data_IF_193470579109
#
_entry.id   IF_193470579109
#
_cell.length_a   1.000
_cell.length_b   1.000
_cell.length_c   1.000
_cell.angle_alpha   90.00
_cell.angle_beta   90.00
_cell.angle_gamma   90.00
#
_symmetry.space_group_name_H-M   'P 1'
#
loop_
_entity.id
_entity.type
_entity.pdbx_description
1 polymer ?
#
# COMPACT_ATOMS: atom_id res chain seq x y z
N UNK A 1 11.91 -4.06 14.08
CA UNK A 1 13.15 -3.08 14.15
C UNK A 1 12.87 -1.89 13.12
N UNK A 2 13.39 -0.95 13.37
CA UNK A 2 13.31 0.24 11.73
C UNK A 2 14.39 -0.10 10.96
N UNK A 3 14.19 -0.20 9.70
CA UNK A 3 14.98 -0.91 8.77
C UNK A 3 15.64 0.65 7.74
N UNK A 4 16.70 0.95 6.89
CA UNK A 4 17.09 2.04 6.63
C UNK A 4 17.92 2.18 5.27
N UNK A 5 16.95 2.65 4.65
CA UNK A 5 17.28 3.44 3.22
C UNK A 5 18.26 4.18 2.94
N UNK A 6 18.30 5.02 3.51
CA UNK A 6 18.76 6.39 3.76
C UNK A 6 19.40 6.83 5.51
N UNK A 7 20.24 7.56 5.49
CA UNK A 7 20.91 7.85 7.20
C UNK A 7 20.10 9.02 7.56
N UNK A 8 19.59 8.41 8.73
CA UNK A 8 18.73 10.16 9.21
C UNK A 8 19.21 9.97 10.82
N UNK A 9 19.39 10.97 10.94
CA UNK A 9 19.80 11.72 12.01
C UNK A 9 18.59 12.26 12.72
N UNK A 10 17.71 11.23 13.94
CA UNK A 10 16.82 11.51 14.36
C UNK A 10 16.53 12.70 15.61
N UNK A 11 17.44 13.27 15.80
CA UNK A 11 17.78 14.79 16.61
C UNK A 11 17.64 15.48 15.69
N UNK A 12 18.19 15.49 14.17
CA UNK A 12 17.44 16.77 13.47
C UNK A 12 15.84 17.04 13.01
N UNK A 13 15.20 15.88 13.64
CA UNK A 13 13.75 15.34 13.18
C UNK A 13 12.79 17.05 13.99
N UNK A 14 12.25 17.75 13.48
CA UNK A 14 11.15 18.65 15.23
C UNK A 14 9.95 18.18 14.82
N UNK A 15 9.69 18.13 13.67
CA UNK A 15 8.26 17.23 13.10
C UNK A 15 7.55 16.07 12.59
N UNK A 16 6.95 15.23 13.61
CA UNK A 16 6.20 13.52 13.65
C UNK A 16 4.92 13.96 12.69
N UNK A 17 5.06 13.55 11.55
CA UNK A 17 3.37 13.36 10.82
C UNK A 17 2.80 11.98 10.44
N UNK A 18 1.67 12.36 10.76
CA UNK A 18 1.06 10.57 10.66
C UNK A 18 -0.07 10.64 9.26
N UNK A 19 0.15 9.96 8.56
CA UNK A 19 -1.01 9.52 8.44
C UNK A 19 -2.25 8.45 9.57
N UNK A 20 -3.46 8.49 8.95
CA UNK A 20 -4.23 7.33 9.96
C UNK A 20 -4.51 6.22 9.51
N UNK A 21 -5.10 6.03 8.12
CA UNK A 21 -5.94 4.74 7.82
C UNK A 21 -4.67 3.83 7.52
N UNK A 22 -4.40 2.56 7.80
CA UNK A 22 -3.39 1.46 7.94
C UNK A 22 -2.21 2.14 8.20
N UNK A 23 -1.65 3.11 9.31
CA UNK A 23 -0.59 3.59 9.66
C UNK A 23 -0.81 3.94 10.93
N UNK A 24 -1.32 4.67 11.74
CA UNK A 24 -1.98 4.61 13.06
C UNK A 24 -3.33 3.54 13.23
N UNK A 25 -4.17 3.24 13.00
CA UNK A 25 -5.22 2.60 12.23
C UNK A 25 -4.80 1.63 11.42
N UNK A 26 -4.37 0.31 12.55
CA UNK A 26 -4.43 -1.12 11.60
C UNK A 26 -5.29 -1.56 11.68
N UNK A 27 -5.92 -1.95 10.29
CA UNK A 27 -7.01 -2.70 10.07
C UNK A 27 -6.48 -4.07 10.21
N UNK A 28 -7.54 -4.86 10.60
CA UNK A 28 -7.41 -6.85 10.74
C UNK A 28 -7.28 -7.18 9.50
N UNK A 29 -6.56 -8.51 8.99
CA UNK A 29 -6.74 -9.04 8.26
C UNK A 29 -6.57 -10.50 8.38
N UNK A 30 -7.73 -11.22 7.84
CA UNK A 30 -8.77 -10.87 6.77
C UNK A 30 -9.56 -10.17 6.99
N UNK A 31 -10.36 -10.30 8.17
CA UNK A 31 -11.45 -9.73 8.53
C UNK A 31 -12.11 -8.00 7.46
N UNK A 32 -11.29 -7.03 7.74
CA UNK A 32 -11.73 -5.83 7.03
C UNK A 32 -11.73 -6.31 5.60
N UNK A 33 -10.35 -6.69 5.16
CA UNK A 33 -10.93 -7.02 3.30
C UNK A 33 -11.52 -7.80 3.05
N UNK A 34 -12.13 -9.04 4.11
CA UNK A 34 -13.95 -9.44 3.52
C UNK A 34 -14.93 -8.81 3.82
N UNK A 35 -14.90 -7.84 4.45
CA UNK A 35 -15.90 -6.75 4.77
C UNK A 35 -16.37 -6.01 3.70
N UNK A 36 -14.97 -5.20 3.30
CA UNK A 36 -14.74 -4.91 1.84
C UNK A 36 -14.94 -5.43 0.45
N UNK A 37 -14.87 -6.78 0.31
CA UNK A 37 -15.14 -7.91 -0.24
C UNK A 37 -16.76 -7.98 -0.71
N UNK A 38 -17.46 -8.47 0.76
CA UNK A 38 -18.68 -8.60 0.39
C UNK A 38 -19.77 -7.23 0.42
N UNK A 39 -19.36 -6.03 0.85
CA UNK A 39 -19.77 -4.48 -0.25
C UNK A 39 -19.48 -4.79 -1.62
N UNK A 40 -18.24 -4.54 -1.37
CA UNK A 40 -18.61 -3.98 -3.06
C UNK A 40 -19.21 -5.08 -4.35
N UNK A 41 -19.25 -6.75 -3.54
CA UNK A 41 -20.23 -7.99 -4.57
C UNK A 41 -21.88 -7.22 -4.34
N UNK A 42 -22.00 -6.75 -3.19
CA UNK A 42 -23.54 -6.33 -3.37
C UNK A 42 -23.82 -5.27 -4.13
N UNK A 43 -22.72 -4.30 -4.14
CA UNK A 43 -22.82 -3.23 -4.80
C UNK A 43 -22.71 -3.38 -6.34
N UNK A 44 -21.67 -4.40 -7.16
CA UNK A 44 -21.96 -4.66 -8.39
C UNK A 44 -22.84 -5.37 -8.87
N UNK A 45 -23.38 -5.90 -7.84
CA UNK A 45 -24.97 -6.97 -8.04
C UNK A 45 -26.23 -5.67 -8.02
N UNK A 46 -26.20 -4.98 -7.34
CA UNK A 46 -27.35 -3.47 -6.97
C UNK A 46 -27.02 -2.47 -8.15
N UNK A 47 -25.56 -2.38 -9.13
CA UNK A 47 -25.64 -1.95 -10.77
C UNK A 47 -26.39 -2.81 -11.51
N UNK A 48 -26.30 -4.09 -11.68
CA UNK A 48 -26.92 -4.79 -12.40
C UNK A 48 -25.63 -6.10 -13.25
N UNK A 49 -24.35 -6.52 -12.31
CA UNK A 49 -24.13 -6.86 -12.55
C UNK A 49 -24.56 -8.76 -12.13
N UNK A 50 -24.00 -10.02 -12.56
CA UNK A 50 -24.85 -11.32 -12.59
C UNK A 50 -24.98 -11.71 -11.04
N UNK A 51 -25.62 -12.20 -10.51
CA UNK A 51 -25.65 -12.56 -8.60
C UNK A 51 -25.37 -13.89 -8.56
N UNK A 52 -24.64 -14.68 -9.70
CA UNK A 52 -24.17 -15.39 -9.44
C UNK A 52 -22.38 -15.28 -8.68
N UNK A 53 -21.85 -13.63 -9.08
CA UNK A 53 -20.76 -13.74 -8.37
C UNK A 53 -20.74 -13.35 -6.84
N UNK A 54 -22.17 -13.79 -6.11
CA UNK A 54 -22.41 -13.48 -4.54
C UNK A 54 -21.46 -14.77 -4.41
N UNK A 55 -21.20 -15.88 -5.07
CA UNK A 55 -20.48 -17.19 -4.64
C UNK A 55 -18.98 -17.29 -4.31
N UNK A 56 -18.42 -15.75 -5.09
CA UNK A 56 -17.37 -15.75 -4.26
C UNK A 56 -16.97 -15.30 -3.09
N UNK A 57 -16.12 -15.92 -2.33
CA UNK A 57 -15.35 -15.47 -0.76
C UNK A 57 -14.27 -14.42 -1.33
N UNK A 58 -13.50 -13.88 -0.15
CA UNK A 58 -12.31 -13.26 -0.27
C UNK A 58 -11.45 -14.33 0.10
N UNK A 59 -10.22 -14.62 -1.19
CA UNK A 59 -9.02 -15.16 -0.66
C UNK A 59 -7.60 -14.85 -0.18
N UNK A 60 -7.08 -14.17 0.82
CA UNK A 60 -6.59 -13.24 1.36
C UNK A 60 -4.84 -14.79 0.37
N UNK A 61 -4.70 -15.30 0.07
CA UNK A 61 -4.00 -16.12 -0.24
C UNK A 61 -3.56 -15.52 -1.35
N UNK A 62 -4.13 -14.74 -2.38
CA UNK A 62 -4.20 -14.43 -3.85
C UNK A 62 -3.94 -13.57 -3.99
N UNK A 63 -4.08 -12.36 -3.14
CA UNK A 63 -3.65 -10.82 -4.15
C UNK A 63 -2.03 -10.56 -2.91
N UNK A 64 -1.48 -9.89 -3.69
CA UNK A 64 -0.28 -9.18 -3.27
C UNK A 64 -0.28 -7.93 -3.49
N UNK A 65 -0.13 -7.17 -2.71
CA UNK A 65 0.47 -5.46 -2.89
C UNK A 65 1.38 -4.93 -4.01
N UNK A 66 0.94 -3.97 -4.79
CA UNK A 66 1.49 -3.62 -5.80
C UNK A 66 1.87 -4.08 -7.31
N UNK A 67 0.63 -4.70 -7.43
CA UNK A 67 0.22 -5.38 -8.72
C UNK A 67 -0.12 -4.39 -9.89
N UNK A 68 0.07 -4.60 -10.80
CA UNK A 68 -0.96 -3.38 -11.85
C UNK A 68 -1.74 -4.39 -12.96
N UNK A 69 -2.85 -3.89 -12.70
CA UNK A 69 -4.02 -4.27 -13.89
C UNK A 69 -4.00 -4.13 -15.09
N UNK A 70 -3.91 -4.68 -16.12
CA UNK A 70 -3.89 -4.23 -17.58
C UNK A 70 -5.60 -3.86 -17.99
N UNK A 71 -6.15 -2.74 -18.09
CA UNK A 71 -7.30 -2.50 -18.20
C UNK A 71 -7.44 -2.97 -20.03
N UNK A 72 -6.38 -3.10 -20.41
CA UNK A 72 -7.01 -3.88 -22.06
C UNK A 72 -6.82 -5.23 -22.06
N UNK A 73 -6.23 -6.00 -21.58
CA UNK A 73 -6.31 -7.08 -21.90
C UNK A 73 -6.61 -7.99 -20.11
N UNK A 74 -7.26 -7.51 -19.08
CA UNK A 74 -7.71 -7.94 -17.90
C UNK A 74 -6.63 -8.36 -16.98
N UNK A 75 -5.60 -8.51 -17.26
CA UNK A 75 -4.30 -9.47 -16.46
C UNK A 75 -4.21 -8.68 -15.37
N UNK A 76 -3.92 -9.23 -14.50
CA UNK A 76 -3.10 -8.90 -12.91
C UNK A 76 -1.53 -9.54 -13.51
N UNK A 77 -0.37 -7.82 -12.92
CA UNK A 77 0.69 -8.38 -13.48
C UNK A 77 1.68 -8.17 -12.30
N UNK A 78 2.75 -8.83 -12.06
CA UNK A 78 3.66 -8.59 -10.81
C UNK A 78 4.84 -8.11 -12.21
N UNK A 79 5.17 -6.88 -11.68
CA UNK A 79 6.34 -6.23 -12.52
C UNK A 79 7.31 -5.93 -11.61
N UNK A 80 8.79 -5.87 -12.41
CA UNK A 80 9.68 -5.22 -11.86
C UNK A 80 9.95 -3.45 -12.26
N UNK A 81 11.10 -3.09 -11.61
CA UNK A 81 10.97 -1.55 -11.73
C UNK A 81 10.98 -1.16 -13.14
N UNK A 82 11.51 -1.95 -14.31
CA UNK A 82 11.63 -1.83 -15.25
C UNK A 82 10.42 -1.70 -16.57
N UNK A 83 8.95 -2.46 -15.62
CA UNK A 83 8.15 -2.67 -16.06
C UNK A 83 8.72 -4.05 -16.95
N UNK A 84 9.26 -5.10 -16.79
CA UNK A 84 9.43 -5.96 -17.12
C UNK A 84 8.31 -7.10 -16.07
N UNK A 85 7.36 -8.24 -17.08
CA UNK A 85 7.12 -9.11 -16.33
C UNK A 85 7.69 -10.14 -15.16
N UNK A 86 7.43 -10.34 -14.41
CA UNK A 86 7.61 -11.09 -13.39
C UNK A 86 6.34 -12.56 -13.36
N UNK A 87 4.80 -11.78 -13.04
CA UNK A 87 3.86 -12.87 -12.88
C UNK A 87 3.14 -12.20 -13.99
N UNK A 88 1.99 -13.11 -14.43
CA UNK A 88 0.71 -12.64 -15.63
C UNK A 88 0.07 -13.79 -14.87
N UNK A 89 -1.48 -13.15 -14.43
CA UNK A 89 -2.43 -14.15 -14.37
C UNK A 89 -4.08 -13.37 -14.70
N UNK A 90 -4.47 -14.37 -15.71
CA UNK A 90 -5.66 -13.68 -16.36
C UNK A 90 -7.16 -14.85 -15.49
N UNK A 91 -7.66 -13.74 -14.72
CA UNK A 91 -8.60 -14.21 -13.90
C UNK A 91 -8.01 -15.17 -12.63
N UNK A 92 -7.75 -16.55 -12.23
CA UNK A 92 -7.32 -17.39 -11.20
C UNK A 92 -5.94 -17.86 -12.27
N UNK A 93 -5.95 -18.00 -13.44
CA UNK A 93 -5.06 -18.97 -14.33
C UNK A 93 -3.58 -18.18 -14.77
N UNK A 94 -2.60 -18.69 -13.57
CA UNK A 94 -1.17 -18.22 -14.49
C UNK A 94 -1.05 -18.19 -15.71
N UNK A 95 0.00 -17.27 -16.65
CA UNK A 95 0.13 -17.34 -18.00
C UNK A 95 1.86 -17.96 -18.19
N UNK A 96 1.62 -18.63 -18.86
CA UNK A 96 3.01 -19.50 -19.37
C UNK A 96 4.07 -18.65 -20.35
N UNK A 97 4.92 -18.79 -20.55
CA UNK A 97 6.01 -18.60 -21.67
C UNK A 97 5.16 -17.79 -23.05
N UNK A 98 4.68 -18.90 -23.94
CA UNK A 98 3.98 -18.27 -25.08
C UNK A 98 3.36 -17.96 -25.27
N UNK A 99 2.18 -18.26 -24.05
CA UNK A 99 0.77 -16.88 -23.99
C UNK A 99 1.03 -15.54 -23.25
N UNK A 100 2.30 -15.44 -22.38
CA UNK A 100 2.47 -13.95 -22.09
C UNK A 100 3.08 -12.94 -23.22
N UNK A 101 4.04 -13.87 -24.14
CA UNK A 101 4.55 -13.08 -25.42
C UNK A 101 3.29 -13.06 -26.33
N UNK A 102 2.11 -13.49 -26.56
CA UNK A 102 1.09 -13.31 -27.11
C UNK A 102 0.39 -11.82 -26.73
N UNK A 103 0.48 -11.57 -25.42
CA UNK A 103 -0.13 -10.60 -25.06
C UNK A 103 0.85 -9.46 -24.76
N UNK A 104 2.04 -9.71 -24.30
CA UNK A 104 3.20 -8.48 -24.00
C UNK A 104 4.93 -9.40 -24.56
N UNK A 105 4.58 -9.23 -26.05
CA UNK A 105 5.93 -9.46 -27.02
C UNK A 105 7.26 -9.16 -26.87
N UNK A 106 7.36 -8.43 -25.79
CA UNK A 106 8.87 -8.01 -25.06
C UNK A 106 8.81 -8.02 -23.88
N UNK A 107 7.52 -9.12 -22.93
CA UNK A 107 7.47 -8.90 -21.88
C UNK A 107 7.69 -7.99 -20.64
N UNK A 108 7.20 -6.89 -21.32
CA UNK A 108 7.38 -5.87 -20.92
C UNK A 108 6.13 -4.64 -20.82
N UNK A 109 5.55 -3.93 -20.21
CA UNK A 109 5.07 -3.00 -19.99
C UNK A 109 5.59 -1.53 -19.91
N UNK A 110 4.73 -0.21 -20.43
CA UNK A 110 5.05 1.18 -20.20
C UNK A 110 3.96 1.59 -18.98
N UNK A 111 4.59 1.24 -17.99
CA UNK A 111 3.93 1.64 -16.94
C UNK A 111 3.49 3.10 -16.18
N UNK A 112 4.13 3.90 -17.10
CA UNK A 112 3.67 5.41 -17.44
C UNK A 112 2.44 5.51 -18.23
N UNK A 113 1.95 5.04 -18.99
CA UNK A 113 0.99 5.01 -19.26
C UNK A 113 -0.42 3.74 -18.51
N UNK A 114 -0.42 5.28 -17.70
CA UNK A 114 -1.46 5.08 -16.80
C UNK A 114 -3.08 4.71 -17.11
N UNK A 115 -3.33 5.46 -18.28
CA UNK A 115 -4.63 4.73 -19.09
C UNK A 115 -5.19 3.66 -18.91
N UNK A 116 -4.21 2.90 -19.34
CA UNK A 116 -4.02 1.45 -19.48
C UNK A 116 -3.64 0.46 -18.42
N UNK A 117 -2.53 1.05 -17.75
CA UNK A 117 -1.93 0.34 -16.23
C UNK A 117 -2.36 0.95 -14.98
N UNK A 118 -2.78 0.26 -14.30
CA UNK A 118 -3.37 1.01 -12.89
C UNK A 118 -2.38 -0.24 -12.04
N UNK A 119 -1.61 0.65 -10.92
CA UNK A 119 -0.85 0.12 -10.21
C UNK A 119 -1.80 0.21 -8.60
N UNK A 120 -1.76 -0.89 -7.85
CA UNK A 120 -2.69 -1.08 -6.53
C UNK A 120 -1.59 -1.22 -5.68
N UNK A 121 -1.83 -0.24 -5.37
CA UNK A 121 -0.38 0.47 -4.14
C UNK A 121 -0.87 0.30 -2.45
N UNK A 122 -2.47 0.68 -2.23
CA UNK A 122 -2.31 0.59 -0.76
C UNK A 122 -2.85 -1.09 -0.84
N UNK A 123 -3.05 -1.19 0.86
CA UNK A 123 -3.52 -2.41 1.39
C UNK A 123 -5.90 -2.53 0.80
N UNK A 124 -6.04 -1.23 0.50
CA UNK A 124 -7.24 -1.13 0.37
C UNK A 124 -7.59 -1.76 -1.10
N UNK A 125 -6.40 -1.72 -1.74
CA UNK A 125 -6.66 -2.56 -3.33
C UNK A 125 -6.45 -3.66 -3.28
N UNK A 126 -6.26 -4.48 -2.21
CA UNK A 126 -6.18 -6.06 -1.60
C UNK A 126 -7.19 -6.55 -2.47
N UNK A 127 -8.69 -6.19 -1.69
CA UNK A 127 -9.89 -6.34 -2.21
C UNK A 127 -10.06 -6.41 -3.45
N UNK A 128 -9.43 -5.21 -4.49
CA UNK A 128 -10.19 -4.84 -5.36
C UNK A 128 -9.30 -6.22 -6.38
N UNK A 129 -7.90 -5.87 -6.31
CA UNK A 129 -7.15 -7.07 -7.06
C UNK A 129 -7.72 -8.72 -6.88
N UNK A 130 -8.37 -8.93 -5.55
CA UNK A 130 -9.02 -10.20 -5.58
C UNK A 130 -10.13 -10.03 -6.66
N UNK A 131 -11.08 -9.10 -6.27
CA UNK A 131 -12.24 -9.15 -7.19
C UNK A 131 -12.16 -8.96 -8.78
N UNK A 132 -11.12 -8.36 -9.22
CA UNK A 132 -10.85 -8.33 -10.68
C UNK A 132 -10.46 -9.64 -11.15
N UNK A 133 -9.63 -10.22 -10.15
CA UNK A 133 -9.67 -11.78 -10.62
C UNK A 133 -10.77 -12.67 -10.29
N UNK A 134 -11.86 -12.70 -9.71
CA UNK A 134 -13.11 -12.94 -9.38
C UNK A 134 -13.89 -13.06 -11.20
N UNK A 135 -14.00 -11.54 -11.21
CA UNK A 135 -14.89 -11.25 -12.03
C UNK A 135 -14.24 -12.02 -13.79
N UNK A 136 -13.11 -11.69 -13.82
CA UNK A 136 -12.16 -12.41 -15.06
C UNK A 136 -12.63 -13.66 -15.28
N UNK A 137 -11.92 -14.33 -13.95
CA UNK A 137 -12.14 -16.02 -14.09
C UNK A 137 -14.33 -16.34 -14.13
N UNK A 138 -14.96 -15.74 -13.58
CA UNK A 138 -16.28 -15.90 -13.74
C UNK A 138 -16.70 -15.83 -15.05
N UNK A 139 -16.61 -14.37 -15.67
CA UNK A 139 -16.79 -14.31 -17.25
C UNK A 139 -16.23 -14.91 -18.33
N UNK A 140 -14.87 -15.56 -17.89
CA UNK A 140 -14.44 -16.41 -18.72
C UNK A 140 -14.92 -17.65 -18.51
N UNK A 141 -15.71 -18.27 -17.89
CA UNK A 141 -15.96 -19.34 -17.32
C UNK A 141 -17.40 -19.92 -17.93
N UNK A 142 -18.40 -18.75 -17.48
CA UNK A 142 -19.34 -18.27 -17.92
C UNK A 142 -20.10 -18.86 -19.20
N UNK A 143 -20.92 -19.59 -19.55
CA UNK A 143 -20.67 -20.35 -20.91
C UNK A 143 -22.04 -19.16 -22.09
N UNK A 144 -22.76 -18.19 -21.18
CA UNK A 144 -23.21 -16.81 -21.42
C UNK A 144 -22.34 -16.06 -21.90
N UNK A 145 -20.76 -15.88 -22.35
CA UNK A 145 -20.51 -14.77 -23.00
C UNK A 145 -19.22 -15.62 -23.94
N UNK A 146 -19.21 -14.92 -24.75
CA UNK A 146 -18.17 -14.87 -25.64
C UNK A 146 -16.69 -13.99 -25.48
N UNK A 147 -15.94 -15.19 -25.21
CA UNK A 147 -14.17 -14.46 -24.64
C UNK A 147 -13.53 -13.63 -25.56
N UNK A 148 -13.26 -12.15 -25.61
CA UNK A 148 -13.05 -11.74 -27.05
C UNK A 148 -11.31 -10.77 -26.28
N UNK A 149 -10.63 -10.92 -27.13
CA UNK A 149 -8.96 -10.12 -26.68
C UNK A 149 -8.99 -9.24 -25.13
N UNK A 150 -10.11 -8.48 -25.47
CA UNK A 150 -10.33 -7.16 -24.55
C UNK A 150 -11.61 -7.12 -23.98
N UNK A 151 -12.34 -8.66 -23.30
CA UNK A 151 -13.69 -8.54 -22.81
C UNK A 151 -14.59 -9.37 -23.23
N UNK A 152 -15.77 -8.97 -22.73
CA UNK A 152 -16.74 -10.35 -23.22
C UNK A 152 -18.09 -9.80 -23.68
N UNK A 153 -18.47 -10.74 -24.65
CA UNK A 153 -19.63 -10.30 -25.63
C UNK A 153 -21.11 -11.37 -25.14
N UNK A 154 -22.08 -10.79 -25.01
CA UNK A 154 -23.04 -11.15 -24.69
C UNK A 154 -24.65 -11.09 -25.40
N UNK A 155 -25.03 -11.27 -26.62
CA UNK A 155 -25.67 -11.10 -27.45
C UNK A 155 -25.00 -9.36 -28.41
N UNK A 156 -25.94 -7.98 -27.94
CA UNK A 156 -25.20 -6.80 -28.20
C UNK A 156 -24.73 -6.28 -27.27
N UNK A 157 -24.68 -6.71 -26.58
CA UNK A 157 -23.72 -6.29 -25.09
C UNK A 157 -21.75 -6.58 -25.08
N UNK A 158 -21.18 -5.65 -25.13
CA UNK A 158 -19.77 -5.79 -25.64
C UNK A 158 -19.59 -5.04 -23.71
N UNK A 159 -18.48 -5.89 -22.68
CA UNK A 159 -17.97 -5.68 -21.38
C UNK A 159 -16.31 -5.23 -21.77
N UNK A 160 -15.92 -4.22 -21.77
CA UNK A 160 -14.30 -4.12 -21.99
C UNK A 160 -14.08 -4.59 -20.73
N UNK A 161 -12.42 -5.37 -20.54
CA UNK A 161 -12.22 -5.41 -19.10
C UNK A 161 -11.76 -3.93 -18.67
N UNK A 162 -11.60 -2.60 -19.63
CA UNK A 162 -11.23 -1.27 -18.77
C UNK A 162 -12.96 -0.78 -18.21
N UNK A 163 -13.99 -1.04 -19.06
CA UNK A 163 -15.26 -0.31 -17.83
C UNK A 163 -15.53 -1.53 -16.92
N UNK A 164 -15.17 -2.57 -17.00
CA UNK A 164 -15.52 -3.37 -15.69
C UNK A 164 -14.30 -3.12 -14.55
N UNK A 165 -12.87 -2.61 -15.06
CA UNK A 165 -12.51 -1.87 -13.83
C UNK A 165 -12.83 -0.59 -13.53
N UNK A 166 -13.62 0.26 -14.38
CA UNK A 166 -14.32 1.08 -13.98
C UNK A 166 -15.27 1.55 -13.07
N UNK A 167 -16.18 0.01 -12.89
CA UNK A 167 -17.28 -0.23 -12.31
C UNK A 167 -16.83 -0.55 -11.13
N UNK A 168 -15.57 -1.64 -11.23
CA UNK A 168 -15.29 -1.74 -9.62
C UNK A 168 -14.60 -0.72 -8.61
N UNK A 169 -13.62 0.09 -9.43
CA UNK A 169 -13.19 1.75 -8.71
C UNK A 169 -14.29 2.30 -8.57
N UNK A 170 -15.36 2.59 -9.24
CA UNK A 170 -16.77 2.94 -8.73
C UNK A 170 -17.17 2.54 -7.59
N UNK A 171 -17.40 1.36 -7.42
CA UNK A 171 -17.46 0.57 -6.48
C UNK A 171 -17.22 1.04 -5.45
N UNK A 172 -15.78 0.73 -5.59
CA UNK A 172 -15.13 0.84 -3.98
C UNK A 172 -15.13 2.27 -3.60
N UNK A 173 -15.13 3.70 -4.22
CA UNK A 173 -15.46 4.71 -3.73
C UNK A 173 -16.79 5.22 -3.71
N UNK A 174 -17.97 4.51 -4.05
CA UNK A 174 -18.84 4.32 -3.75
C UNK A 174 -19.42 3.77 -2.07
N UNK A 175 -18.37 2.40 -1.84
CA UNK A 175 -18.49 2.10 -0.73
C UNK A 175 -17.94 3.06 0.62
N UNK A 176 -16.94 3.44 -0.03
CA UNK A 176 -16.04 4.32 1.20
C UNK A 176 -16.68 5.79 1.07
N UNK A 177 -17.72 6.34 -0.21
CA UNK A 177 -18.45 7.22 0.05
C UNK A 177 -20.23 7.29 0.55
N UNK A 178 -20.92 6.45 0.49
CA UNK A 178 -21.95 6.29 0.78
C UNK A 178 -21.44 5.64 2.59
N UNK A 179 -20.30 5.28 3.01
CA UNK A 179 -19.98 5.55 4.55
C UNK A 179 -20.42 4.11 5.13
N UNK A 180 -21.19 3.26 4.33
CA UNK A 180 -21.72 1.46 4.50
C UNK A 180 -20.09 1.09 5.21
N UNK A 181 -19.17 1.39 4.57
CA UNK A 181 -18.18 0.12 4.78
C UNK A 181 -17.56 0.76 6.71
N UNK A 182 -17.70 2.25 6.59
CA UNK A 182 -17.04 3.18 8.11
C UNK A 182 -18.22 2.87 8.59
N UNK A 183 -19.78 2.64 8.73
CA UNK A 183 -20.68 2.24 9.83
C UNK A 183 -20.18 1.12 10.20
N UNK A 184 -20.51 -0.09 9.56
CA UNK A 184 -19.96 -1.56 9.57
C UNK A 184 -18.63 -1.83 10.77
N UNK A 185 -17.90 -0.98 10.31
CA UNK A 185 -16.38 -0.77 10.84
C UNK A 185 -16.98 -0.02 12.54
N UNK A 186 -17.16 0.83 12.70
CA UNK A 186 -17.49 1.52 13.87
C UNK A 186 -18.27 0.62 14.84
N UNK A 187 -19.15 -0.27 14.06
CA UNK A 187 -20.12 -1.11 14.85
C UNK A 187 -19.24 -2.03 15.60
N UNK A 188 -18.52 -2.44 14.92
CA UNK A 188 -17.59 -3.46 15.34
C UNK A 188 -15.86 -3.02 15.43
N UNK A 189 -15.53 -1.81 16.06
CA UNK A 189 -14.16 -1.55 16.38
C UNK A 189 -13.08 -2.74 16.13
N UNK A 190 -13.55 -3.36 17.78
CA UNK A 190 -12.56 -4.44 17.95
C UNK A 190 -12.28 -5.58 17.22
N UNK A 191 -13.30 -6.02 16.10
CA UNK A 191 -12.94 -6.90 14.95
C UNK A 191 -11.83 -6.65 13.81
N UNK A 192 -12.53 -4.81 13.89
CA UNK A 192 -11.68 -4.72 12.41
C UNK A 192 -10.30 -3.96 12.80
N UNK A 193 -10.56 -3.58 13.87
CA UNK A 193 -8.87 -2.31 14.27
C UNK A 193 -8.07 -3.05 15.15
N UNK A 194 -6.84 -2.98 15.29
CA UNK A 194 -6.05 -3.04 15.77
C UNK A 194 -5.36 -1.86 16.62
N UNK A 195 -5.52 -2.46 18.46
CA UNK A 195 -5.56 -1.11 19.35
C UNK A 195 -4.75 -2.03 19.79
N UNK A 196 -3.36 -0.62 20.18
CA UNK A 196 -2.26 -0.86 20.49
C UNK A 196 -1.93 0.28 21.60
N UNK A 197 -2.00 -0.10 23.21
CA UNK A 197 -1.47 0.95 24.30
C UNK A 197 0.22 1.39 23.92
N UNK A 198 0.40 0.91 23.16
CA UNK A 198 1.91 1.82 23.23
C UNK A 198 1.65 3.32 22.23
N UNK A 199 0.52 3.31 21.34
CA UNK A 199 0.51 4.25 20.97
C UNK A 199 0.53 5.86 21.36
N UNK A 200 -0.01 6.03 22.23
CA UNK A 200 -0.18 7.09 23.39
C UNK A 200 1.18 7.52 24.01
N UNK A 201 1.68 6.55 24.40
CA UNK A 201 3.05 6.71 24.92
C UNK A 201 4.40 6.92 23.60
N UNK A 202 4.13 6.59 22.80
CA UNK A 202 5.17 7.00 21.61
C UNK A 202 4.98 8.17 21.15
N UNK A 203 3.75 8.73 21.13
CA UNK A 203 3.58 10.16 20.64
C UNK A 203 3.31 11.50 21.48
N UNK A 204 2.92 11.02 23.11
CA UNK A 204 3.73 11.89 23.75
C UNK A 204 5.53 11.81 24.45
N UNK A 205 5.90 11.00 24.22
CA UNK A 205 7.43 10.74 24.18
C UNK A 205 7.79 12.02 22.56
N UNK A 206 7.23 12.05 21.47
CA UNK A 206 7.54 12.56 20.42
C UNK A 206 7.38 14.26 20.32
N UNK A 207 5.58 14.37 20.73
CA UNK A 207 5.91 15.51 21.72
C UNK A 207 6.39 16.68 22.88
N UNK A 208 7.40 15.49 23.21
CA UNK A 208 8.23 16.06 24.16
C UNK A 208 9.40 16.86 23.56
N UNK A 209 9.82 16.14 22.53
CA UNK A 209 10.98 16.22 21.67
C UNK A 209 10.96 17.19 20.09
N UNK A 210 9.73 17.55 19.74
CA UNK A 210 9.34 18.11 18.83
C UNK A 210 7.48 18.17 18.44
N UNK A 211 7.51 19.03 17.42
CA UNK A 211 5.84 19.01 16.78
C UNK A 211 5.63 17.47 16.41
N UNK A 212 4.26 16.93 16.91
CA UNK A 212 3.49 16.07 16.09
C UNK A 212 2.13 16.45 15.14
N UNK A 213 1.93 16.14 13.83
CA UNK A 213 0.38 16.33 13.23
C UNK A 213 0.34 15.17 12.81
N UNK A 214 -1.16 15.34 12.43
CA UNK A 214 -2.54 14.16 12.08
C UNK A 214 -2.10 15.01 10.42
N UNK A 215 -2.32 14.05 9.30
CA UNK A 215 -2.71 14.57 7.30
C UNK A 215 -3.46 13.07 7.31
N UNK A 216 -4.42 12.91 7.14
CA UNK A 216 -5.30 11.73 6.50
C UNK A 216 -6.22 12.41 5.31
N UNK A 217 -6.65 11.33 4.73
CA UNK A 217 -7.57 11.60 3.88
C UNK A 217 -9.19 11.45 4.34
N UNK A 218 -8.77 10.90 4.74
CA UNK A 218 -10.44 10.47 6.01
C UNK A 218 -11.31 11.94 6.59
N UNK A 219 -12.45 11.88 6.51
CA UNK A 219 -13.37 12.99 6.82
C UNK A 219 -13.10 12.63 8.65
N UNK A 220 -13.64 14.06 9.05
CA UNK A 220 -13.28 14.32 10.51
C UNK A 220 -14.33 13.50 11.66
N UNK A 221 -15.34 12.85 11.17
CA UNK A 221 -16.45 12.16 11.87
C UNK A 221 -15.50 10.79 11.91
N UNK A 222 -15.31 10.04 11.06
CA UNK A 222 -14.94 8.92 10.84
C UNK A 222 -13.52 8.99 11.85
N UNK A 223 -12.37 9.70 11.84
CA UNK A 223 -11.43 9.99 12.45
C UNK A 223 -11.46 9.73 13.77
N UNK A 224 -12.40 10.98 13.89
CA UNK A 224 -12.78 11.51 15.46
C UNK A 224 -13.37 10.00 16.10
N UNK A 225 -14.05 9.29 15.52
CA UNK A 225 -14.40 7.30 16.10
C UNK A 225 -13.47 6.71 16.49
N UNK A 226 -12.41 7.01 14.86
CA UNK A 226 -11.33 5.69 15.19
C UNK A 226 -10.18 6.15 16.63
N UNK A 227 -9.67 7.44 16.31
CA UNK A 227 -8.51 8.01 16.98
C UNK A 227 -9.37 7.65 18.50
N UNK A 228 -11.35 7.95 18.61
CA UNK A 228 -11.38 7.40 20.54
C UNK A 228 -11.10 6.16 20.81
N UNK A 229 -11.55 5.61 19.63
CA UNK A 229 -11.49 3.82 19.74
C UNK A 229 -9.91 3.83 20.26
N UNK A 230 -8.95 4.15 19.37
CA UNK A 230 -7.08 3.87 19.47
C UNK A 230 -6.80 4.71 21.07
N UNK A 231 -6.91 5.55 21.67
CA UNK A 231 -6.75 6.03 22.39
C UNK A 231 -7.69 5.80 23.56
N UNK A 232 -8.79 4.91 23.75
CA UNK A 232 -9.53 4.78 24.81
C UNK A 232 -9.06 3.66 25.82
N UNK A 233 -8.60 3.85 26.60
CA UNK A 233 -7.65 2.82 27.60
C UNK A 233 -8.85 2.63 29.51
N UNK A 234 -9.50 2.81 28.98
CA UNK A 234 -10.71 2.52 30.36
C UNK A 234 -10.63 1.92 31.15
N UNK A 235 -10.69 0.68 30.79
CA UNK A 235 -10.57 -0.68 31.32
C UNK A 235 -9.24 -1.11 31.39
N UNK A 236 -8.23 -0.31 31.62
CA UNK A 236 -7.04 -1.25 31.56
C UNK A 236 -6.37 -0.32 32.96
N UNK A 237 -5.46 -0.81 33.35
CA UNK A 237 -4.69 -0.67 34.38
C UNK A 237 -3.52 0.16 34.08
N UNK A 238 -4.01 1.38 33.03
CA UNK A 238 -3.12 2.39 32.74
C UNK A 238 -3.28 3.86 33.16
N UNK A 239 -1.87 4.51 33.38
CA UNK A 239 -1.97 5.67 34.45
C UNK A 239 -2.65 6.75 33.89
N UNK A 240 -3.38 7.34 34.86
CA UNK A 240 -4.12 8.54 34.26
C UNK A 240 -3.66 9.30 33.80
N UNK A 241 -2.66 9.77 33.82
CA UNK A 241 -1.91 10.56 32.76
C UNK A 241 -1.37 10.03 31.32
N UNK A 242 -2.38 9.03 30.95
CA UNK A 242 -2.04 8.48 29.51
C UNK A 242 -3.71 8.50 29.20
N UNK A 243 -4.18 8.86 30.01
CA UNK A 243 -6.15 9.47 29.59
C UNK A 243 -6.85 10.77 28.91
N UNK A 244 -5.55 10.94 28.19
CA UNK A 244 -6.26 12.07 27.39
C UNK A 244 -6.90 12.01 25.93
N UNK A 245 -7.69 13.19 25.81
CA UNK A 245 -8.51 13.01 24.37
C UNK A 245 -7.33 13.03 23.23
N UNK A 246 -7.77 11.73 22.23
CA UNK A 246 -6.60 11.56 20.96
C UNK A 246 -6.22 13.42 20.50
N UNK A 247 -7.07 14.02 20.54
CA UNK A 247 -6.34 15.45 20.14
C UNK A 247 -5.46 16.12 20.70
N UNK A 248 -5.22 16.11 22.24
CA UNK A 248 -4.09 16.66 22.99
C UNK A 248 -2.91 16.22 22.40
N UNK A 249 -2.55 15.13 21.41
CA UNK A 249 -1.58 14.48 21.45
C UNK A 249 -0.81 15.19 20.23
N UNK A 250 -1.72 15.78 19.59
CA UNK A 250 -1.35 16.56 17.73
C UNK A 250 -1.23 17.96 18.29
N UNK A 251 -0.03 18.67 18.28
CA UNK A 251 0.05 20.20 17.56
C UNK A 251 -0.93 20.71 16.41
N UNK A 252 -1.34 19.83 15.58
CA UNK A 252 -1.82 20.17 14.29
C UNK A 252 -2.54 18.58 13.76
N UNK A 253 -3.88 19.19 13.55
CA UNK A 253 -4.38 17.78 12.83
C UNK A 253 -5.72 18.54 11.65
N UNK A 254 -4.93 17.89 10.65
CA UNK A 254 -5.64 17.77 8.82
C UNK A 254 -6.61 16.63 8.51
N UNK A 255 -7.75 16.60 8.49
CA UNK A 255 -8.70 15.99 7.71
C UNK A 255 -8.92 16.17 6.36
N UNK A 256 -9.51 15.14 5.46
CA UNK A 256 -9.90 15.50 4.23
C UNK A 256 -8.57 16.28 3.34
N UNK A 257 -7.45 16.06 3.99
CA UNK A 257 -6.65 15.98 2.78
C UNK A 257 -6.11 15.60 1.36
N UNK A 258 -6.79 14.88 0.98
CA UNK A 258 -6.74 13.98 -0.46
C UNK A 258 -5.48 14.01 -1.28
N UNK A 259 -4.52 13.71 -0.83
CA UNK A 259 -3.25 12.70 -0.64
C UNK A 259 -3.04 12.61 -2.10
N UNK A 260 -2.85 12.19 -3.23
CA UNK A 260 -1.29 13.45 -3.46
C UNK A 260 -1.92 14.69 -3.53
N UNK A 261 -2.36 15.14 -3.91
CA UNK A 261 -3.01 16.50 -4.28
C UNK A 261 -2.33 17.40 -3.28
N UNK A 262 -2.37 17.20 -1.51
CA UNK A 262 -2.13 17.61 -0.94
C UNK A 262 -0.66 18.54 -0.73
N UNK A 263 0.33 17.34 -1.61
CA UNK A 263 1.48 17.52 -1.82
C UNK A 263 1.87 18.61 -2.68
N UNK A 264 0.73 19.06 -3.36
CA UNK A 264 1.36 20.10 -4.94
C UNK A 264 0.42 21.08 -4.39
N UNK A 265 -0.55 21.44 -5.72
CA UNK A 265 -1.07 22.70 -5.16
C UNK A 265 -2.42 22.90 -4.07
N UNK A 266 -2.55 20.99 -3.66
CA UNK A 266 -3.70 21.19 -2.44
C UNK A 266 -4.95 21.50 -2.54
N UNK A 267 -5.83 21.81 -1.83
CA UNK A 267 -6.62 22.60 -1.56
C UNK A 267 -7.02 23.85 -0.65
N UNK A 268 -8.57 24.28 -0.59
CA UNK A 268 -8.89 25.63 0.48
C UNK A 268 -8.72 25.06 1.94
N UNK A 269 -7.95 25.62 2.36
CA UNK A 269 -8.29 24.83 3.92
C UNK A 269 -9.17 25.47 4.88
N UNK A 270 -9.51 24.74 5.37
CA UNK A 270 -11.29 25.09 5.82
C UNK A 270 -11.04 24.74 7.56
N UNK A 271 -11.56 24.73 8.70
CA UNK A 271 -12.07 24.87 9.90
C UNK A 271 -13.38 23.87 10.43
N UNK A 272 -13.26 22.83 11.23
CA UNK A 272 -13.74 21.50 11.24
C UNK A 272 -14.76 22.43 12.36
N UNK A 273 -15.93 22.28 12.50
CA UNK A 273 -17.22 22.59 13.85
C UNK A 273 -17.19 20.83 14.07
N UNK A 274 -15.92 20.82 15.38
CA UNK A 274 -15.78 19.31 16.13
C UNK A 274 -17.16 19.01 16.69
N UNK A 275 -18.19 19.87 16.69
CA UNK A 275 -19.48 19.06 17.96
C UNK A 275 -20.22 18.24 17.00
N UNK A 276 -20.46 19.28 15.34
CA UNK A 276 -20.96 18.93 14.67
C UNK A 276 -20.55 18.36 12.97
N UNK A 277 -19.01 18.04 13.54
CA UNK A 277 -18.26 17.11 12.76
C UNK A 277 -18.64 18.27 11.33
N UNK A 278 -18.90 19.37 10.63
CA UNK A 278 -19.21 20.01 9.63
C UNK A 278 -18.14 21.45 9.22
N UNK A 279 -18.09 21.20 8.34
CA UNK A 279 -17.17 22.53 7.98
C UNK A 279 -17.65 23.74 7.79
N UNK A 280 -17.24 24.73 8.94
CA UNK A 280 -17.19 25.81 9.03
C UNK A 280 -17.60 26.43 7.79
N UNK A 281 -18.61 27.58 7.30
CA UNK A 281 -18.20 28.24 5.78
C UNK A 281 -17.03 29.09 5.64
N UNK A 282 -15.71 29.42 4.72
CA UNK A 282 -15.49 29.91 4.66
C UNK A 282 -13.70 29.28 4.55
N UNK A 283 -12.82 30.24 3.72
CA UNK A 283 -11.56 29.97 3.82
C UNK A 283 -10.96 30.16 5.50
N UNK A 284 -10.11 29.72 5.55
CA UNK A 284 -9.60 29.87 7.16
C UNK A 284 -8.24 30.42 6.74
N UNK A 285 -7.88 31.81 7.85
CA UNK A 285 -6.89 32.89 7.54
C UNK A 285 -6.54 33.30 8.91
N UNK A 286 -6.82 32.31 9.94
CA UNK A 286 -6.18 32.44 11.34
C UNK A 286 -4.94 31.85 11.85
N UNK A 287 -4.63 32.24 13.23
CA UNK A 287 -3.23 31.48 13.60
C UNK A 287 -3.88 30.12 13.60
N UNK A 288 -2.33 28.88 14.01
CA UNK A 288 -2.82 27.91 14.39
C UNK A 288 -3.62 28.00 15.94
N UNK A 289 -4.94 27.54 16.13
CA UNK A 289 -4.99 27.18 17.31
C UNK A 289 -4.96 25.98 18.13
N UNK A 290 -4.94 25.83 19.52
CA UNK A 290 -4.73 24.68 20.11
C UNK A 290 -6.21 23.74 20.08
N UNK A 291 -5.79 22.24 19.76
CA UNK A 291 -7.27 21.77 19.64
C UNK A 291 -7.47 21.44 18.29
N UNK A 292 -7.65 22.47 17.30
CA UNK A 292 -8.08 23.00 16.48
C UNK A 292 -8.03 22.06 15.64
N UNK A 293 -9.12 21.49 14.66
CA UNK A 293 -8.89 20.64 13.27
C UNK A 293 -9.40 21.19 12.11
N UNK A 294 -8.78 20.95 11.05
CA UNK A 294 -8.67 21.82 9.82
C UNK A 294 -8.78 20.81 8.49
N UNK A 295 -9.49 21.27 7.82
CA UNK A 295 -9.68 20.53 6.84
C UNK A 295 -9.42 20.30 5.31
N UNK A 296 -8.91 19.81 4.36
CA UNK A 296 -8.10 20.04 2.91
C UNK A 296 -6.75 20.95 3.73
N UNK A 297 -6.42 21.98 2.72
CA UNK A 297 -5.07 22.76 2.87
C UNK A 297 -3.89 21.98 1.62
N UNK A 298 -2.54 22.51 2.03
CA UNK A 298 -1.80 21.60 1.46
C UNK A 298 -0.34 21.65 2.90
N UNK A 299 0.64 20.62 1.83
CA UNK A 299 1.67 20.53 2.91
C UNK A 299 2.25 21.96 3.09
N UNK A 300 2.18 22.88 2.48
CA UNK A 300 3.13 24.17 2.82
C UNK A 300 2.18 24.78 3.84
N UNK A 301 0.85 25.31 3.50
CA UNK A 301 0.36 25.22 4.81
C UNK A 301 0.64 24.87 6.47
N UNK A 302 0.71 23.17 6.14
CA UNK A 302 1.22 22.89 7.33
C UNK A 302 2.87 23.05 7.76
N UNK A 303 3.50 23.33 7.25
CA UNK A 303 4.66 23.59 6.91
C UNK A 303 4.78 25.33 7.67
N UNK A 304 3.84 25.93 7.22
CA UNK A 304 3.54 27.26 7.65
C UNK A 304 2.96 27.60 9.65
N UNK A 305 2.18 26.85 9.38
CA UNK A 305 1.57 26.70 11.21
C UNK A 305 2.38 25.85 11.65
N UNK A 306 2.96 25.34 11.27
CA UNK A 306 4.15 24.60 12.41
C UNK A 306 5.15 24.84 12.23
N UNK A 307 5.34 25.94 11.44
CA UNK A 307 6.91 26.98 11.33
C UNK A 307 8.20 25.86 11.04
N UNK A 308 8.01 25.15 10.17
CA UNK A 308 9.10 23.86 10.11
C UNK A 308 9.57 23.77 8.78
N UNK A 309 10.38 23.28 8.12
CA UNK A 309 11.09 22.70 6.93
C UNK A 309 10.98 21.70 6.64
N UNK A 310 11.01 21.34 5.11
CA UNK A 310 10.55 19.67 4.44
C UNK A 310 11.60 18.67 5.15
N UNK A 311 12.97 18.99 5.45
CA UNK A 311 13.97 18.18 6.27
C UNK A 311 13.84 18.24 7.45
N UNK A 312 12.91 18.89 8.32
CA UNK A 312 12.77 19.26 9.60
C UNK A 312 11.20 17.90 10.25
N UNK A 313 10.50 17.32 9.04
CA UNK A 313 9.64 16.64 8.85
C UNK A 313 9.64 15.53 8.47
N UNK A 314 9.94 14.47 9.90
CA UNK A 314 9.50 12.98 9.07
C UNK A 314 8.19 12.76 9.33
N UNK A 315 7.79 12.29 7.98
CA UNK A 315 5.65 11.99 7.81
C UNK A 315 5.89 10.53 7.33
N UNK A 316 5.26 9.76 8.38
CA UNK A 316 4.51 8.26 8.60
C UNK A 316 3.46 8.00 8.22
N UNK A 317 3.72 6.99 6.93
CA UNK A 317 2.22 6.87 5.70
C UNK A 317 2.62 5.30 5.49
N UNK A 318 1.50 4.39 4.51
CA UNK A 318 1.54 3.39 4.27
C UNK A 318 1.37 3.40 2.51
N UNK A 319 0.68 4.15 1.95
CA UNK A 319 0.74 4.97 0.78
C UNK A 319 1.99 5.29 -0.05
N UNK A 320 2.90 4.29 -0.30
CA UNK A 320 3.94 4.51 -1.40
C UNK A 320 4.24 5.67 -2.12
N UNK A 321 3.34 5.77 -3.15
CA UNK A 321 3.01 6.81 -3.49
C UNK A 321 2.20 8.27 -3.25
N UNK A 322 1.17 7.81 -2.79
CA UNK A 322 0.22 9.06 -1.80
C UNK A 322 1.19 9.88 -0.59
N UNK A 323 1.82 9.49 0.40
CA UNK A 323 2.47 9.55 1.42
C UNK A 323 3.92 9.19 1.25
N UNK A 324 4.42 8.96 0.42
CA UNK A 324 5.94 8.68 1.08
C UNK A 324 6.69 9.62 -0.36
N UNK A 325 6.04 8.89 -2.09
CA UNK A 325 6.88 9.47 -3.10
C UNK A 325 6.66 11.00 -3.46
N UNK A 326 5.66 11.44 -3.06
CA UNK A 326 5.05 12.67 -3.66
C UNK A 326 5.91 13.54 -1.95
N UNK A 327 5.35 13.36 -0.84
CA UNK A 327 6.17 13.82 0.17
C UNK A 327 7.71 14.16 -0.13
N UNK A 328 8.59 12.86 -0.74
CA UNK A 328 10.09 13.04 -0.71
C UNK A 328 10.11 14.18 -2.34
N UNK A 329 9.54 13.78 -3.22
CA UNK A 329 9.46 14.44 -4.48
C UNK A 329 9.29 16.02 -4.53
N UNK A 330 8.40 16.07 -3.89
CA UNK A 330 7.39 17.70 -4.08
C UNK A 330 8.11 18.94 -2.72
N UNK A 331 8.33 17.71 -1.66
CA UNK A 331 8.17 18.54 -0.37
C UNK A 331 9.83 18.20 0.02
N UNK A 332 10.88 17.77 -0.46
CA UNK A 332 11.61 17.47 0.23
C UNK A 332 12.15 16.53 1.51
N UNK A 333 10.70 16.17 2.28
CA UNK A 333 10.47 15.40 3.56
C UNK A 333 11.63 14.40 4.07
N UNK A 334 11.71 14.08 4.95
CA UNK A 334 11.66 13.00 4.99
C UNK A 334 10.51 11.65 5.57
N UNK A 335 11.20 10.64 5.32
CA UNK A 335 9.81 9.81 5.37
C UNK A 335 10.40 8.01 5.73
N UNK A 336 9.11 7.77 6.25
CA UNK A 336 8.90 6.48 7.07
C UNK A 336 7.81 5.93 6.14
N UNK A 337 7.87 4.84 5.22
CA UNK A 337 6.80 3.56 5.00
C UNK A 337 6.19 2.85 6.35
N UNK A 338 5.25 2.63 6.53
CA UNK A 338 4.86 1.39 7.15
C UNK A 338 4.56 0.41 6.18
N UNK A 339 4.69 -0.03 6.92
CA UNK A 339 4.82 -1.89 5.23
C UNK A 339 4.28 -3.12 6.67
N UNK A 340 2.61 -3.27 6.94
CA UNK A 340 2.15 -3.65 7.61
C UNK A 340 2.82 -5.59 7.73
N UNK A 341 2.71 -5.68 6.24
CA UNK A 341 3.02 -7.08 5.54
C UNK A 341 4.45 -7.76 5.83
N UNK A 342 5.13 -6.52 6.18
CA UNK A 342 6.47 -6.92 6.06
C UNK A 342 6.81 -8.17 7.72
N UNK A 343 6.05 -8.13 8.55
CA UNK A 343 5.78 -8.70 9.55
C UNK A 343 5.88 -10.18 9.41
N UNK A 344 4.85 -10.79 8.11
CA UNK A 344 4.57 -12.25 7.97
C UNK A 344 5.90 -12.18 6.94
N UNK A 345 6.10 -11.43 6.07
CA UNK A 345 7.70 -11.31 5.37
C UNK A 345 8.58 -11.82 5.81
N UNK A 346 9.29 -10.99 7.00
CA UNK A 346 9.86 -11.71 7.57
C UNK A 346 10.02 -12.76 8.00
N UNK A 347 9.07 -13.53 8.48
CA UNK A 347 9.08 -14.43 9.09
C UNK A 347 9.33 -15.56 7.74
N UNK A 348 8.68 -15.49 6.56
CA UNK A 348 8.83 -16.26 5.70
C UNK A 348 10.30 -16.32 5.32
N UNK A 349 10.49 -15.29 5.35
CA UNK A 349 12.29 -14.89 4.97
C UNK A 349 12.99 -15.43 5.05
N UNK A 350 12.95 -16.09 6.59
CA UNK A 350 14.22 -16.48 7.87
C UNK A 350 13.80 -18.09 7.73
N UNK A 351 11.84 -18.48 7.55
CA UNK A 351 11.86 -20.08 7.88
C UNK A 351 12.21 -20.61 6.61
N UNK A 352 12.15 -19.52 5.14
CA UNK A 352 12.97 -20.19 3.45
C UNK A 352 13.62 -19.87 3.61
N UNK A 353 14.84 -19.64 4.48
CA UNK A 353 15.88 -18.73 3.55
C UNK A 353 16.69 -19.98 2.82
N UNK A 354 16.96 -21.01 2.89
CA UNK A 354 17.75 -22.49 2.49
C UNK A 354 16.76 -22.01 0.84
N UNK A 355 15.62 -22.27 0.48
CA UNK A 355 15.61 -21.79 -0.73
C UNK A 355 15.93 -20.75 -1.68
N UNK A 356 16.12 -19.26 -0.65
CA UNK A 356 16.64 -18.12 -1.12
C UNK A 356 18.57 -18.42 -1.46
N UNK A 357 19.13 -19.05 -0.62
CA UNK A 357 20.09 -19.59 -0.46
C UNK A 357 20.84 -20.45 -2.30
N UNK A 358 19.76 -21.23 -2.05
CA UNK A 358 19.81 -22.93 -3.13
C UNK A 358 19.74 -21.58 -4.49
N UNK A 359 18.89 -20.45 -4.48
CA UNK A 359 18.83 -19.88 -5.69
C UNK A 359 19.56 -19.15 -6.30
N UNK A 360 20.49 -18.46 -4.51
CA UNK A 360 21.82 -17.31 -5.25
C UNK A 360 22.51 -18.35 -5.26
N UNK A 361 22.65 -19.49 -5.01
CA UNK A 361 24.08 -20.61 -5.48
C UNK A 361 23.55 -21.38 -7.12
N UNK A 362 22.81 -20.95 -7.37
CA UNK A 362 22.31 -21.51 -8.80
C UNK A 362 22.43 -20.59 -9.76
N UNK A 363 22.36 -18.88 -9.87
CA UNK A 363 22.63 -18.16 -10.17
C UNK A 363 23.76 -17.99 -10.44
N UNK A 364 24.76 -17.61 -8.75
CA UNK A 364 26.35 -17.95 -9.37
C UNK A 364 26.98 -19.09 -10.17
N UNK A 365 26.46 -20.38 -9.76
CA UNK A 365 26.87 -21.49 -10.74
C UNK A 365 26.22 -21.40 -11.95
N UNK A 366 25.67 -20.78 -12.82
CA UNK A 366 25.42 -20.16 -14.06
C UNK A 366 26.41 -18.70 -14.56
N UNK A 367 26.59 -18.05 -13.48
CA UNK A 367 27.61 -16.91 -14.04
C UNK A 367 29.01 -17.90 -13.82
N UNK A 368 29.42 -18.51 -13.33
CA UNK A 368 30.88 -19.46 -13.39
C UNK A 368 31.24 -20.27 -14.68
N UNK A 369 29.77 -20.92 -15.22
CA UNK A 369 30.02 -21.19 -16.40
C UNK A 369 30.03 -20.29 -17.68
N UNK A 370 29.85 -18.91 -18.05
CA UNK A 370 30.53 -18.31 -18.46
C UNK A 370 31.65 -17.21 -18.24
N UNK A 371 32.39 -17.77 -17.35
CA UNK A 371 33.42 -16.90 -16.70
C UNK A 371 34.54 -16.15 -17.58
N UNK A 372 34.85 -17.64 -18.30
CA UNK A 372 36.02 -18.10 -18.96
C UNK A 372 35.78 -17.75 -20.51
N UNK A 373 34.29 -17.53 -20.96
CA UNK A 373 34.23 -17.34 -22.32
C UNK A 373 33.81 -15.98 -22.47
N UNK A 374 34.48 -15.61 -23.70
CA UNK A 374 34.79 -14.30 -24.42
C UNK A 374 34.51 -14.12 -25.42
N UNK A 375 34.01 -12.90 -26.50
CA UNK A 375 33.22 -12.43 -27.50
C UNK A 375 34.20 -13.37 -28.55
N UNK A 376 35.28 -14.35 -28.57
CA UNK A 376 35.77 -15.32 -29.36
C UNK A 376 35.18 -16.27 -29.72
N UNK A 377 34.96 -16.44 -27.87
CA UNK A 377 34.06 -18.39 -27.84
C UNK A 377 32.82 -18.62 -28.66
N UNK A 378 33.21 -20.04 -29.19
CA UNK A 378 31.75 -20.26 -30.27
C UNK A 378 31.40 -21.66 -28.97
N UNK A 379 32.00 -21.79 -27.44
CA UNK A 379 31.44 -22.50 -26.84
C UNK A 379 29.64 -22.19 -26.34
N UNK A 380 29.05 -23.38 -26.44
CA UNK A 380 27.65 -22.51 -25.87
C UNK A 380 27.19 -23.62 -24.72
N UNK A 381 27.58 -23.21 -23.31
CA UNK A 381 26.98 -24.36 -22.43
C UNK A 381 25.79 -24.52 -22.31
N UNK A 382 25.31 -25.81 -22.13
CA UNK A 382 24.04 -26.12 -21.81
C UNK A 382 23.46 -25.73 -20.86
N UNK A 383 22.65 -24.84 -20.31
CA UNK A 383 21.76 -24.20 -19.26
C UNK A 383 21.12 -24.82 -18.89
N UNK A 384 19.94 -25.44 -19.96
CA UNK A 384 18.74 -26.20 -19.69
C UNK A 384 18.47 -26.60 -18.20
N UNK A 385 19.01 -27.22 -18.05
CA UNK A 385 18.79 -27.77 -16.12
C UNK A 385 18.78 -27.15 -15.24
N UNK A 386 20.24 -26.06 -15.89
CA UNK A 386 20.02 -24.79 -14.12
C UNK A 386 18.55 -23.70 -14.43
N UNK A 387 18.41 -23.88 -16.21
CA UNK A 387 17.41 -22.69 -16.23
C UNK A 387 15.88 -22.92 -15.46
N UNK A 388 16.01 -24.61 -15.45
CA UNK A 388 14.38 -25.37 -14.87
C UNK A 388 14.43 -25.13 -13.37
N UNK A 389 16.08 -25.82 -12.86
CA UNK A 389 16.02 -25.93 -11.57
C UNK A 389 15.42 -24.08 -10.89
N UNK A 390 16.12 -23.32 -11.38
CA UNK A 390 15.95 -21.71 -10.66
C UNK A 390 14.45 -21.61 -11.14
N UNK A 391 13.69 -21.70 -11.91
CA UNK A 391 12.42 -21.70 -12.63
C UNK A 391 11.68 -22.48 -11.22
N UNK A 392 11.82 -23.96 -10.69
CA UNK A 392 11.51 -24.56 -10.21
C UNK A 392 11.39 -24.10 -8.40
N UNK A 393 12.81 -23.46 -8.15
CA UNK A 393 12.91 -23.06 -6.56
C UNK A 393 12.29 -21.38 -6.50
N UNK A 394 12.54 -20.60 -7.48
CA UNK A 394 11.36 -19.50 -7.92
C UNK A 394 10.42 -19.30 -7.41
N UNK A 395 9.39 -20.42 -7.70
CA UNK A 395 8.20 -21.15 -7.88
C UNK A 395 7.78 -21.35 -6.42
N UNK A 396 8.75 -22.35 -6.22
CA UNK A 396 8.08 -22.67 -4.39
C UNK A 396 8.43 -22.12 -3.55
N UNK A 397 9.73 -20.86 -3.48
CA UNK A 397 10.18 -19.79 -3.07
C UNK A 397 8.56 -18.70 -2.70
N UNK A 398 8.13 -18.36 -4.15
CA UNK A 398 7.03 -17.73 -4.38
C UNK A 398 5.99 -18.15 -3.63
N UNK A 399 5.94 -18.85 -3.74
CA UNK A 399 4.23 -19.91 -3.32
C UNK A 399 3.86 -19.97 -1.71
N UNK A 400 5.55 -19.80 -0.73
CA UNK A 400 5.72 -19.77 0.65
C UNK A 400 4.83 -18.03 0.83
N UNK A 401 4.47 -17.25 0.34
CA UNK A 401 4.25 -16.04 0.59
C UNK A 401 2.60 -15.78 0.00
N UNK A 402 1.76 -16.37 -1.06
CA UNK A 402 1.07 -16.38 -1.41
C UNK A 402 0.91 -16.84 -2.91
N UNK A 403 -0.11 -16.73 -3.56
CA UNK A 403 -0.02 -17.10 -5.23
C UNK A 403 0.35 -16.18 -6.32
N UNK A 404 0.63 -15.07 -5.66
CA UNK A 404 1.23 -13.93 -6.04
C UNK A 404 2.30 -13.77 -5.78
N UNK A 405 2.62 -14.05 -4.78
CA UNK A 405 4.06 -14.43 -4.04
C UNK A 405 4.70 -13.21 -2.79
N UNK A 406 5.68 -12.79 -3.00
CA UNK A 406 6.20 -11.99 -2.15
C UNK A 406 6.48 -10.44 -2.45
N UNK A 407 5.53 -9.66 -1.83
CA UNK A 407 5.46 -7.84 -1.82
C UNK A 407 6.85 -7.29 -2.53
N UNK A 408 8.06 -8.03 -2.03
CA UNK A 408 9.10 -7.63 -2.55
C UNK A 408 9.98 -8.05 -3.90
N UNK A 409 9.69 -9.44 -4.31
CA UNK A 409 10.29 -9.92 -5.38
C UNK A 409 9.66 -11.32 -5.89
N UNK A 410 10.08 -11.80 -6.97
CA UNK A 410 9.46 -12.67 -7.27
C UNK A 410 11.17 -13.36 -7.64
N UNK A 411 11.47 -14.47 -6.77
CA UNK A 411 12.96 -15.20 -7.09
C UNK A 411 13.84 -14.24 -6.83
N UNK A 412 14.71 -14.06 -7.55
CA UNK A 412 16.23 -13.30 -7.08
C UNK A 412 16.22 -11.60 -7.77
N UNK A 413 14.66 -11.30 -8.67
CA UNK A 413 14.13 -10.61 -9.33
C UNK A 413 13.13 -9.42 -8.35
N UNK A 414 13.30 -8.26 -8.09
CA UNK A 414 12.83 -7.36 -6.93
C UNK A 414 11.78 -6.95 -7.82
N UNK A 415 10.59 -6.39 -7.31
CA UNK A 415 9.28 -6.02 -7.75
C UNK A 415 8.92 -4.72 -8.14
N UNK A 416 8.59 -3.87 -8.59
CA UNK A 416 8.67 -2.21 -8.08
C UNK A 416 8.19 -1.72 -7.31
N UNK A 417 7.33 -2.68 -6.24
CA UNK A 417 7.39 -1.95 -5.02
C UNK A 417 8.14 -2.00 -4.34
N UNK A 418 9.28 -2.76 -4.18
CA UNK A 418 10.53 -2.48 -3.68
C UNK A 418 11.72 -2.07 -3.89
N UNK A 419 11.83 -1.45 -5.49
CA UNK A 419 12.61 -0.58 -5.59
C UNK A 419 12.06 0.80 -5.34
N UNK A 420 10.88 1.43 -5.62
CA UNK A 420 9.94 2.25 -4.89
C UNK A 420 10.60 2.54 -3.51
N UNK A 421 10.18 1.76 -2.68
CA UNK A 421 10.39 1.68 -1.06
C UNK A 421 12.02 1.60 -1.11
N UNK A 422 12.55 1.16 -1.26
CA UNK A 422 14.27 1.68 -1.71
C UNK A 422 14.83 3.24 -2.23
N UNK A 423 14.04 3.75 -3.12
CA UNK A 423 14.14 5.02 -3.55
C UNK A 423 13.39 5.71 -2.85
N UNK A 424 12.73 5.74 -2.18
CA UNK A 424 11.38 6.91 -1.63
C UNK A 424 11.41 6.99 -0.40
N UNK A 425 11.09 6.17 0.20
CA UNK A 425 11.33 5.33 1.74
C UNK A 425 12.50 5.94 2.51
N UNK A 426 12.78 6.61 3.63
CA UNK A 426 14.42 7.22 4.10
C UNK A 426 14.45 5.71 5.01
N UNK A 427 13.43 6.01 6.00
CA UNK A 427 13.17 4.16 7.10
C UNK A 427 12.04 3.83 6.70
N UNK A 428 11.89 2.43 7.05
CA UNK A 428 10.67 1.65 7.21
C UNK A 428 10.52 0.83 7.43
N UNK A 429 9.35 -0.03 8.33
CA UNK A 429 8.75 -1.21 9.09
C UNK A 429 7.67 -1.95 9.38
N UNK A 430 7.67 -2.72 9.92
CA UNK A 430 6.40 -3.26 10.24
C UNK A 430 5.33 -2.94 10.70
N UNK A 431 6.16 -1.70 11.41
CA UNK A 431 4.43 -0.47 12.36
C UNK A 431 6.31 0.57 12.48
N UNK A 432 5.39 1.68 12.52
CA UNK A 432 5.63 3.12 13.54
C UNK A 432 5.58 2.98 15.35
N UNK A 433 5.43 2.07 15.56
CA UNK A 433 5.74 1.80 16.93
C UNK A 433 7.13 1.36 17.26
N UNK A 434 8.00 0.69 16.36
CA UNK A 434 8.97 0.42 16.44
C UNK A 434 10.06 1.64 17.12
N UNK A 435 9.64 2.83 16.50
CA UNK A 435 10.65 4.08 16.71
C UNK A 435 10.33 4.01 18.78
N UNK A 436 9.36 3.54 19.35
CA UNK A 436 9.27 3.32 20.86
C UNK A 436 11.28 2.66 21.48
N UNK A 437 11.73 1.86 20.41
CA UNK A 437 12.90 1.33 20.82
C UNK A 437 13.72 1.89 20.98
N UNK A 438 13.93 3.40 20.39
CA UNK A 438 15.05 3.76 19.77
C UNK A 438 15.40 5.19 20.23
N UNK A 439 16.09 5.76 20.72
CA UNK A 439 15.89 6.85 21.05
C UNK A 439 16.21 8.36 20.19
N UNK A 440 15.55 9.48 20.84
CA UNK A 440 14.98 10.61 20.19
C UNK A 440 16.46 11.19 19.65
N UNK A 441 17.82 10.53 20.12
CA UNK A 441 19.16 10.98 19.28
C UNK A 441 19.42 10.06 18.33
N UNK A 442 18.88 9.22 18.11
CA UNK A 442 19.92 7.55 17.27
C UNK A 442 19.84 8.38 15.83
N UNK A 443 20.86 7.86 15.50
CA UNK A 443 21.52 8.23 13.97
C UNK A 443 21.20 6.68 13.97
N UNK A 444 20.42 6.62 12.03
CA UNK A 444 20.03 5.59 11.66
C UNK A 444 21.08 5.85 10.43
N UNK A 445 21.55 4.63 10.24
CA UNK A 445 22.48 4.46 9.56
C UNK A 445 22.41 4.03 8.13
N UNK A 446 22.66 4.42 6.71
CA UNK A 446 22.98 2.89 5.63
C UNK A 446 24.21 3.40 5.13
N UNK A 447 24.63 2.43 4.28
CA UNK A 447 26.17 2.17 3.89
C UNK A 447 25.62 3.19 2.36
N UNK A 448 26.98 3.74 2.35
CA UNK A 448 27.08 4.73 1.40
C UNK A 448 27.01 3.93 0.13
N UNK A 449 26.01 4.22 -0.83
CA UNK A 449 26.24 3.57 -2.30
C UNK A 449 27.51 4.00 -2.86
N UNK A 450 28.15 3.18 -3.87
CA UNK A 450 29.26 3.19 -4.80
C UNK A 450 28.46 3.19 -6.20
N UNK A 451 28.34 4.28 -6.91
CA UNK A 451 28.28 4.18 -8.00
C UNK A 451 29.16 4.41 -9.24
#
# INVERSE_FOLDING_TARGET
>A
RIFVNRSLALEKIKCFGFDMDYTLAMYKSPDYEELAFALLLEHLISIGYPPEILAYKYDPTFPTRGLVFDALYGNLLKVDPHGNLLVCAHGFRFLKGAEILHYYPNKFIQRDDTKRFHILNTLFNLTEAHLYACLVDFFTNCSRYVNCDTGYKHGNLFMSFRSMFQDVREAMDQVHLSGCLKEKTLENLEKYVVKDPRVPLLLSRMKEVGKVFLATNSDYNYTDAIMSYLFDFSDRDVPETLQCPWRSYFDLIVVDTRKPLFFAEGTVLRQVNTDTGKLRIGTYTGPLQHCAVYSGGSSDIVCDLLGVKGKDILYMGDHIFGDILKSKKRQGWRTFLVVPELARELQVWTEKSELFEELRSLDLFLAELYEHLDSGSSERPDISSIKRQIQKVTHEMDMCYGKMGSLFRCGSRQTLFASQLMRYADLYAASFINFLYYPFSYLFRAPPVLV
#
